data_IF_060903078428
#
_entry.id   IF_060903078428
#
_cell.length_a   1.000
_cell.length_b   1.000
_cell.length_c   1.000
_cell.angle_alpha   90.00
_cell.angle_beta   90.00
_cell.angle_gamma   90.00
#
_symmetry.space_group_name_H-M   'P 1'
#
loop_
_entity.id
_entity.type
_entity.pdbx_description
1 polymer ?
#
# COMPACT_ATOMS: atom_id res chain seq x y z
N UNK A 1 -30.79 -5.67 32.64
CA UNK A 1 -30.79 -6.83 31.52
C UNK A 1 -29.16 -6.85 31.51
N UNK A 2 -28.90 -8.35 31.16
CA UNK A 2 -27.82 -8.09 30.90
C UNK A 2 -27.49 -8.01 29.87
N UNK A 3 -26.42 -7.10 29.87
CA UNK A 3 -25.77 -7.01 28.54
C UNK A 3 -24.70 -8.12 27.61
N UNK A 4 -25.62 -8.42 26.59
CA UNK A 4 -24.97 -9.43 25.45
C UNK A 4 -23.98 -9.23 25.38
N UNK A 5 -22.52 -9.48 25.37
CA UNK A 5 -21.33 -9.16 25.00
C UNK A 5 -21.35 -10.06 23.74
N UNK A 6 -21.27 -9.46 22.46
CA UNK A 6 -21.30 -10.00 21.40
C UNK A 6 -20.01 -10.08 20.78
N UNK A 7 -19.39 -11.07 20.72
CA UNK A 7 -17.92 -11.53 20.21
C UNK A 7 -17.99 -11.83 18.49
N UNK A 8 -17.57 -11.02 17.88
CA UNK A 8 -17.29 -11.28 16.95
C UNK A 8 -15.77 -11.45 16.51
N UNK A 9 -15.79 -12.64 15.98
CA UNK A 9 -13.97 -13.56 15.42
C UNK A 9 -14.24 -12.97 13.95
N UNK A 10 -12.86 -12.65 13.44
CA UNK A 10 -12.55 -12.69 11.72
C UNK A 10 -11.32 -13.39 11.71
N UNK A 11 -11.75 -13.73 11.08
CA UNK A 11 -10.16 -14.89 10.02
C UNK A 11 -9.62 -14.02 9.28
N UNK A 12 -8.33 -14.60 8.96
CA UNK A 12 -7.60 -13.66 7.60
C UNK A 12 -8.02 -13.77 6.33
N UNK A 13 -9.08 -14.82 6.08
CA UNK A 13 -9.64 -14.65 4.65
C UNK A 13 -11.15 -13.70 5.22
N UNK A 14 -11.21 -13.27 6.00
CA UNK A 14 -12.49 -12.44 6.61
C UNK A 14 -11.65 -11.26 5.97
N UNK A 15 -10.93 -10.82 6.97
CA UNK A 15 -10.31 -9.83 7.02
C UNK A 15 -9.69 -9.45 5.59
N UNK A 16 -9.14 -10.54 4.49
CA UNK A 16 -8.77 -10.47 3.37
C UNK A 16 -9.75 -9.45 2.49
N UNK A 17 -10.73 -10.55 2.24
CA UNK A 17 -12.05 -10.23 1.55
C UNK A 17 -12.41 -8.65 2.03
N UNK A 18 -12.05 -8.51 2.41
CA UNK A 18 -12.94 -6.86 3.26
C UNK A 18 -11.95 -5.92 2.67
N UNK A 19 -10.51 -6.24 2.62
CA UNK A 19 -9.38 -5.43 2.45
C UNK A 19 -9.22 -5.57 0.58
N UNK A 20 -9.71 -6.52 0.07
CA UNK A 20 -9.52 -7.00 -1.33
C UNK A 20 -9.63 -6.14 -2.17
N UNK A 21 -10.84 -5.20 -2.37
CA UNK A 21 -11.64 -4.17 -3.51
C UNK A 21 -10.31 -3.18 -3.26
N UNK A 22 -9.73 -2.46 -1.86
CA UNK A 22 -9.27 -1.50 -1.66
C UNK A 22 -7.58 -1.65 -2.21
N UNK A 23 -7.17 -2.62 -2.40
CA UNK A 23 -5.47 -3.29 -2.73
C UNK A 23 -5.98 -3.55 -3.88
N UNK A 24 -6.91 -4.24 -4.86
CA UNK A 24 -6.99 -4.25 -6.21
C UNK A 24 -7.13 -2.58 -6.95
N UNK A 25 -8.15 -1.32 -6.06
CA UNK A 25 -8.19 0.10 -6.78
C UNK A 25 -6.58 0.25 -6.63
N UNK A 26 -5.94 0.10 -5.14
CA UNK A 26 -4.56 0.44 -5.46
C UNK A 26 -3.95 0.09 -6.39
N UNK A 27 -3.56 -0.59 -6.96
CA UNK A 27 -3.28 -1.25 -8.23
C UNK A 27 -3.77 -1.29 -8.95
N UNK A 28 -4.99 -1.16 -9.52
CA UNK A 28 -5.50 -0.33 -11.02
C UNK A 28 -4.84 1.12 -10.81
N UNK A 29 -4.93 2.06 -10.11
CA UNK A 29 -4.66 3.50 -9.83
C UNK A 29 -2.91 3.47 -10.30
N UNK A 30 -2.14 2.32 -9.84
CA UNK A 30 -0.38 2.02 -10.10
C UNK A 30 -0.60 1.86 -11.86
N UNK A 31 -1.42 0.83 -12.31
CA UNK A 31 -0.93 0.70 -13.56
C UNK A 31 -1.37 2.53 -14.48
N UNK A 32 -2.80 2.77 -13.95
CA UNK A 32 -3.01 4.00 -14.92
C UNK A 32 -1.55 5.29 -14.73
N UNK A 33 -1.00 5.48 -13.48
CA UNK A 33 0.40 6.11 -13.74
C UNK A 33 1.13 6.16 -14.02
N UNK A 34 1.55 4.66 -14.16
CA UNK A 34 2.32 4.46 -14.53
C UNK A 34 2.89 3.91 -16.46
N UNK A 35 0.97 3.80 -16.34
CA UNK A 35 0.80 3.91 -18.18
C UNK A 35 0.84 5.42 -18.73
N UNK A 36 0.43 6.59 -18.12
CA UNK A 36 -0.09 7.88 -18.18
C UNK A 36 1.47 8.47 -17.89
N UNK A 37 2.73 7.85 -17.83
CA UNK A 37 3.96 7.88 -17.42
C UNK A 37 4.92 8.39 -18.57
N UNK A 38 5.05 9.34 -19.74
CA UNK A 38 5.69 9.93 -20.26
C UNK A 38 7.33 9.34 -20.46
N UNK A 39 7.99 9.03 -19.01
CA UNK A 39 9.37 8.81 -18.73
C UNK A 39 9.35 7.25 -18.05
N UNK A 40 10.36 6.41 -18.32
CA UNK A 40 10.31 5.41 -17.62
C UNK A 40 10.66 5.06 -15.89
N UNK A 41 9.47 4.57 -15.05
CA UNK A 41 9.50 5.02 -13.37
C UNK A 41 10.83 3.81 -13.59
N UNK A 42 11.55 4.42 -12.35
CA UNK A 42 12.63 3.38 -11.63
C UNK A 42 13.02 2.88 -10.51
N UNK A 43 11.91 3.64 -9.69
CA UNK A 43 11.44 2.89 -8.31
C UNK A 43 10.28 3.13 -8.08
N UNK A 44 9.86 2.57 -6.93
CA UNK A 44 8.46 2.69 -6.27
C UNK A 44 8.73 3.08 -4.79
N UNK A 45 8.46 3.75 -4.33
CA UNK A 45 8.46 3.68 -2.64
C UNK A 45 7.08 3.37 -1.72
N UNK A 46 6.74 2.47 -1.42
CA UNK A 46 5.34 2.49 -0.65
C UNK A 46 6.00 2.68 0.82
N UNK A 47 4.63 3.94 1.27
CA UNK A 47 5.23 4.43 1.79
C UNK A 47 3.68 4.44 3.49
N UNK A 48 3.82 5.23 4.97
CA UNK A 48 2.92 4.88 5.35
C UNK A 48 2.10 3.34 5.83
N UNK A 49 1.77 3.63 7.19
CA UNK A 49 0.77 1.95 7.48
C UNK A 49 0.45 1.44 6.60
N UNK A 50 -0.79 1.37 5.37
CA UNK A 50 -1.08 0.91 4.54
C UNK A 50 -0.39 -0.04 3.47
N UNK A 51 0.84 0.69 3.90
CA UNK A 51 2.20 -0.26 2.75
C UNK A 51 2.60 -0.63 3.33
N UNK A 52 2.77 -0.74 5.26
CA UNK A 52 2.87 -1.99 6.06
C UNK A 52 2.62 -3.41 6.21
N UNK A 53 1.00 -3.51 4.94
CA UNK A 53 0.45 -4.71 5.30
C UNK A 53 1.32 -5.54 4.36
N UNK A 54 1.77 -6.93 4.49
CA UNK A 54 2.32 -7.87 4.14
C UNK A 54 1.45 -8.28 3.05
N UNK A 55 0.22 -8.27 3.12
CA UNK A 55 -0.75 -8.92 1.88
C UNK A 55 -0.46 -7.74 0.95
N UNK A 56 -0.67 -6.49 1.48
CA UNK A 56 -0.17 -5.46 0.13
C UNK A 56 0.87 -5.08 -0.60
N UNK A 57 2.15 -5.61 0.44
CA UNK A 57 3.24 -6.13 -0.29
C UNK A 57 3.73 -6.20 -0.95
N UNK A 58 3.09 -7.62 -0.83
CA UNK A 58 3.00 -9.07 -1.46
C UNK A 58 2.23 -8.77 -2.72
N UNK A 59 1.09 -8.93 -2.78
CA UNK A 59 0.43 -7.97 -4.04
C UNK A 59 1.06 -7.37 -4.70
N UNK A 60 1.02 -5.75 -4.58
CA UNK A 60 2.08 -5.28 -5.48
C UNK A 60 3.22 -5.65 -5.90
N UNK A 61 4.29 -6.21 -5.01
CA UNK A 61 5.60 -6.76 -5.68
C UNK A 61 5.10 -7.73 -6.72
N UNK A 62 4.54 -8.37 -6.55
CA UNK A 62 4.27 -9.61 -7.49
C UNK A 62 3.45 -8.89 -8.75
N UNK A 63 2.69 -8.49 -8.84
CA UNK A 63 1.90 -7.83 -10.04
C UNK A 63 3.53 -6.71 -10.70
N UNK A 64 4.18 -6.08 -9.67
CA UNK A 64 4.59 -5.18 -10.76
C UNK A 64 6.38 -5.68 -10.96
N UNK A 65 6.49 -7.01 -10.87
CA UNK A 65 7.93 -7.21 -10.33
C UNK A 65 8.73 -7.70 -12.03
N UNK A 66 7.49 -7.35 -13.18
CA UNK A 66 8.46 -7.57 -14.82
C UNK A 66 8.30 -5.72 -14.93
N UNK A 67 8.11 -5.07 -14.23
CA UNK A 67 7.62 -3.50 -15.09
C UNK A 67 8.62 -2.83 -14.36
N UNK A 68 9.17 -3.20 -12.94
CA UNK A 68 9.66 -2.60 -11.71
C UNK A 68 10.51 -2.92 -10.95
N UNK A 69 12.06 -3.08 -10.62
CA UNK A 69 13.14 -3.86 -9.90
C UNK A 69 13.12 -3.38 -8.79
N UNK A 70 12.77 -2.36 -8.23
CA UNK A 70 12.82 -1.32 -7.23
C UNK A 70 11.74 -1.00 -6.25
N UNK A 71 11.22 -1.88 -6.11
CA UNK A 71 10.06 -1.62 -4.83
C UNK A 71 10.38 -1.71 -3.55
N UNK A 72 10.54 -0.43 -2.81
CA UNK A 72 10.94 -0.63 -1.76
C UNK A 72 10.19 -0.34 -0.20
N UNK A 73 9.83 -0.74 0.55
CA UNK A 73 9.48 -0.05 1.70
C UNK A 73 9.70 0.97 2.66
N UNK A 74 9.14 1.79 3.02
CA UNK A 74 9.52 2.98 3.88
C UNK A 74 9.07 3.06 5.09
N UNK A 75 9.57 2.57 6.49
CA UNK A 75 8.99 2.95 7.61
C UNK A 75 8.59 4.00 7.93
N UNK A 76 8.63 5.00 7.53
CA UNK A 76 9.25 6.65 8.34
C UNK A 76 7.84 6.99 7.10
N UNK A 77 6.62 7.41 8.29
CA UNK A 77 5.78 8.90 8.43
C UNK A 77 6.41 9.93 8.14
N UNK A 78 7.45 9.98 8.72
CA UNK A 78 8.31 11.07 8.29
C UNK A 78 9.08 11.52 7.46
N UNK A 79 9.21 10.67 6.29
CA UNK A 79 9.75 10.68 4.57
C UNK A 79 9.20 12.02 3.86
N UNK A 80 8.00 12.19 4.51
CA UNK A 80 7.03 12.92 3.44
C UNK A 80 7.43 14.19 4.23
N UNK A 81 7.36 14.56 5.36
CA UNK A 81 7.64 15.70 6.46
C UNK A 81 8.79 15.97 6.34
N UNK A 82 9.77 15.24 6.73
CA UNK A 82 11.23 15.41 6.46
C UNK A 82 11.37 16.08 5.45
N UNK A 83 11.29 15.69 4.02
CA UNK A 83 11.59 16.41 2.71
C UNK A 83 10.66 17.33 2.38
N UNK A 84 9.79 18.00 3.48
CA UNK A 84 9.09 19.35 3.24
C UNK A 84 10.37 20.36 4.21
N UNK A 85 10.60 19.41 5.20
CA UNK A 85 11.07 20.18 6.19
C UNK A 85 12.46 21.00 5.62
N UNK A 86 13.20 20.09 4.88
CA UNK A 86 14.58 20.23 4.42
C UNK A 86 14.60 20.79 2.98
N UNK A 87 13.38 20.96 2.19
CA UNK A 87 13.38 21.29 0.67
C UNK A 87 12.27 22.48 1.04
N UNK A 88 11.57 22.50 1.96
CA UNK A 88 10.42 23.36 1.79
C UNK A 88 10.55 25.23 2.33
N UNK A 89 11.84 25.57 3.06
CA UNK A 89 12.65 26.55 3.20
C UNK A 89 13.13 27.28 1.90
#
# INVERSE_FOLDING_TARGET
MEENDWVIEFGYDDIKSMFDPIVERSIKMIHMQLDNNRKTCTAMFLVEELSQSKYSQKKIKQEFRHRMKNILVLLQSIAISYGAALYGL
#
